data_IF_589445716512
#
_entry.id   IF_589445716512
#
_cell.length_a   1.000
_cell.length_b   1.000
_cell.length_c   1.000
_cell.angle_alpha   90.00
_cell.angle_beta   90.00
_cell.angle_gamma   90.00
#
_symmetry.space_group_name_H-M   'P 1'
#
loop_
_entity.id
_entity.type
_entity.pdbx_description
1 polymer ?
#
# COMPACT_ATOMS: atom_id res chain seq x y z
N UNK A 1 -12.00 28.97 9.07
CA UNK A 1 -13.17 27.74 9.70
C UNK A 1 -12.81 26.73 10.99
N UNK A 2 -13.80 27.17 11.59
CA UNK A 2 -13.52 26.22 13.06
C UNK A 2 -12.93 24.87 12.70
N UNK A 3 -12.09 24.07 12.71
CA UNK A 3 -11.71 22.96 12.74
C UNK A 3 -11.98 22.06 13.38
N UNK A 4 -12.09 22.36 14.48
CA UNK A 4 -12.50 21.80 15.59
C UNK A 4 -13.62 20.71 15.98
N UNK A 5 -14.74 20.95 15.51
CA UNK A 5 -15.88 19.83 15.04
C UNK A 5 -15.67 18.56 14.49
N UNK A 6 -15.22 19.08 13.13
CA UNK A 6 -14.64 18.16 12.08
C UNK A 6 -13.62 17.04 13.26
N UNK A 7 -12.16 17.40 13.62
CA UNK A 7 -11.96 17.05 14.26
C UNK A 7 -12.63 15.73 15.02
N UNK A 8 -13.32 16.22 16.13
CA UNK A 8 -13.87 15.51 17.03
C UNK A 8 -14.84 14.81 16.78
N UNK A 9 -15.37 14.78 15.90
CA UNK A 9 -16.34 14.01 14.85
C UNK A 9 -15.27 12.53 14.38
N UNK A 10 -14.34 13.01 13.30
CA UNK A 10 -13.73 12.06 13.12
C UNK A 10 -12.80 11.29 14.01
N UNK A 11 -12.54 11.74 15.38
CA UNK A 11 -11.73 11.17 16.21
C UNK A 11 -12.85 9.73 16.79
N UNK A 12 -13.80 10.44 16.97
CA UNK A 12 -15.38 9.76 17.31
C UNK A 12 -15.77 8.35 16.49
N UNK A 13 -15.78 8.86 15.08
CA UNK A 13 -15.69 7.60 14.36
C UNK A 13 -14.85 6.26 13.80
N UNK A 14 -13.46 7.39 14.12
CA UNK A 14 -12.08 6.21 14.34
C UNK A 14 -12.17 5.33 15.65
N UNK A 15 -13.11 5.83 16.63
CA UNK A 15 -13.65 4.93 17.95
C UNK A 15 -14.19 4.03 17.58
N UNK A 16 -15.13 4.18 16.95
CA UNK A 16 -16.90 3.40 17.13
C UNK A 16 -16.27 2.10 15.58
N UNK A 17 -15.45 2.35 14.93
CA UNK A 17 -15.43 1.18 13.78
C UNK A 17 -14.59 -0.22 14.38
N UNK A 18 -13.96 -0.41 15.63
CA UNK A 18 -13.38 -1.75 15.80
C UNK A 18 -12.30 -2.31 15.06
N UNK A 19 -11.15 -1.31 14.83
CA UNK A 19 -9.97 -1.22 13.87
C UNK A 19 -9.30 -2.42 13.89
N UNK A 20 -9.29 -3.18 15.18
CA UNK A 20 -8.43 -4.86 15.73
C UNK A 20 -9.03 -5.36 15.46
N UNK A 21 -10.02 -5.69 15.24
CA UNK A 21 -11.37 -6.98 14.67
C UNK A 21 -10.80 -7.93 13.92
N UNK A 22 -11.07 -8.98 14.26
CA UNK A 22 -10.50 -10.23 13.37
C UNK A 22 -10.82 -9.75 11.57
N UNK A 23 -12.13 -9.47 11.10
CA UNK A 23 -12.36 -8.60 9.65
C UNK A 23 -11.55 -7.94 9.70
N UNK A 24 -10.79 -6.79 10.34
CA UNK A 24 -10.16 -5.55 9.90
C UNK A 24 -8.35 -6.36 9.60
N UNK A 25 -8.03 -6.98 9.63
CA UNK A 25 -6.83 -8.08 9.81
C UNK A 25 -7.10 -8.63 8.45
N UNK A 26 -7.82 -9.35 8.30
CA UNK A 26 -8.16 -10.11 7.51
C UNK A 26 -8.38 -9.36 5.99
N UNK A 27 -9.18 -7.50 5.71
CA UNK A 27 -9.46 -7.02 4.95
C UNK A 27 -8.19 -6.09 4.04
N UNK A 28 -7.14 -6.42 5.19
CA UNK A 28 -5.39 -6.14 5.25
C UNK A 28 -4.83 -6.92 4.71
N UNK A 29 -5.42 -8.36 4.30
CA UNK A 29 -4.38 -9.33 4.14
C UNK A 29 -3.43 -9.75 5.16
N UNK A 30 -3.70 -9.52 6.47
CA UNK A 30 -3.00 -9.58 7.60
C UNK A 30 -3.27 -10.85 8.57
N UNK A 31 -2.43 -11.80 8.88
CA UNK A 31 -3.10 -12.33 9.74
C UNK A 31 -3.51 -12.33 11.69
N UNK A 32 -4.50 -11.98 12.03
CA UNK A 32 -4.23 -11.79 13.11
C UNK A 32 -4.42 -12.41 14.20
N UNK A 33 -3.66 -11.32 15.18
CA UNK A 33 -2.96 -11.61 16.49
C UNK A 33 -4.57 -12.51 17.30
N UNK A 34 -3.64 -13.13 18.50
CA UNK A 34 -4.72 -13.61 19.68
C UNK A 34 -5.50 -12.46 20.21
N UNK A 35 -6.50 -12.73 20.61
CA UNK A 35 -7.84 -11.79 21.29
C UNK A 35 -7.47 -10.66 22.41
N UNK A 36 -6.09 -11.49 22.91
CA UNK A 36 -5.80 -10.68 24.25
C UNK A 36 -5.00 -9.04 23.32
N UNK A 37 -3.83 -9.39 22.15
CA UNK A 37 -3.45 -8.60 21.73
C UNK A 37 -4.12 -7.40 20.76
N UNK A 38 -5.58 -8.15 20.39
CA UNK A 38 -6.08 -7.33 19.45
C UNK A 38 -6.83 -6.41 20.48
N UNK A 39 -7.62 -6.75 21.53
CA UNK A 39 -8.42 -5.69 22.11
C UNK A 39 -7.79 -4.94 23.08
N UNK A 40 -5.88 -5.34 23.37
CA UNK A 40 -5.17 -4.91 23.93
C UNK A 40 -4.81 -2.92 23.09
N UNK A 41 -4.69 -3.57 21.58
CA UNK A 41 -4.33 -2.39 21.13
C UNK A 41 -5.70 -1.14 20.28
N UNK A 42 -7.06 -2.09 20.72
CA UNK A 42 -8.23 -1.21 20.27
C UNK A 42 -8.17 -0.35 21.66
N UNK A 43 -8.22 -0.90 22.83
CA UNK A 43 -8.23 -0.17 23.93
C UNK A 43 -7.12 0.88 24.20
N UNK A 44 -5.91 0.54 23.33
CA UNK A 44 -5.30 1.70 23.74
C UNK A 44 -5.27 3.15 22.68
N UNK A 45 -5.89 1.99 21.25
CA UNK A 45 -6.10 3.51 20.21
C UNK A 45 -7.48 4.59 20.46
N UNK A 46 -8.45 3.48 21.39
CA UNK A 46 -9.67 4.24 21.96
C UNK A 46 -9.53 5.52 22.75
N UNK A 47 -8.44 4.89 23.94
CA UNK A 47 -7.61 5.51 24.83
C UNK A 47 -7.17 6.63 24.21
N UNK A 48 -6.44 6.64 23.73
CA UNK A 48 -5.31 7.82 22.61
C UNK A 48 -6.38 8.49 21.71
N UNK A 49 -7.17 8.23 21.37
CA UNK A 49 -8.05 8.93 20.24
C UNK A 49 -8.90 10.07 21.24
N UNK A 50 -9.28 9.44 22.71
CA UNK A 50 -9.72 10.29 23.71
C UNK A 50 -8.70 11.60 24.00
N UNK A 51 -7.41 11.19 24.16
CA UNK A 51 -6.22 12.17 24.57
C UNK A 51 -6.61 13.35 23.14
N UNK A 52 -6.14 12.78 21.68
CA UNK A 52 -6.74 13.59 20.91
C UNK A 52 -8.20 14.99 20.96
N UNK A 53 -9.00 14.25 20.92
CA UNK A 53 -9.89 15.04 21.35
C UNK A 53 -10.31 15.72 22.49
N UNK A 54 -9.40 16.12 23.73
CA UNK A 54 -9.35 16.71 24.83
C UNK A 54 -8.48 17.63 24.13
N UNK A 55 -6.96 17.43 23.89
CA UNK A 55 -6.29 18.41 23.49
C UNK A 55 -7.01 19.30 22.28
N UNK A 56 -7.87 18.22 20.99
CA UNK A 56 -8.57 19.41 19.93
C UNK A 56 -9.43 20.46 20.87
N UNK A 57 -10.36 20.05 22.12
CA UNK A 57 -11.25 20.85 22.73
C UNK A 57 -10.85 22.09 23.26
N UNK A 58 -9.23 21.97 23.61
CA UNK A 58 -8.36 23.01 24.17
C UNK A 58 -7.55 23.66 23.06
N UNK A 59 -7.97 23.49 22.23
CA UNK A 59 -7.17 24.61 21.44
C UNK A 59 -6.13 23.89 21.03
N UNK A 60 -5.19 22.62 20.75
CA UNK A 60 -4.64 22.11 20.54
C UNK A 60 -4.08 22.25 19.35
N UNK A 61 -2.72 22.50 18.68
CA UNK A 61 -1.91 22.95 17.60
C UNK A 61 -1.81 21.80 16.98
N UNK A 62 -1.16 21.68 15.83
CA UNK A 62 -0.49 20.49 15.20
C UNK A 62 0.61 20.36 16.02
N UNK A 63 1.64 21.08 16.62
CA UNK A 63 2.79 20.58 17.51
C UNK A 63 2.28 19.90 18.37
N UNK A 64 1.37 20.30 19.37
CA UNK A 64 1.16 19.07 20.21
C UNK A 64 0.28 17.91 19.99
N UNK A 65 -0.57 17.75 18.93
CA UNK A 65 -0.75 16.60 18.25
C UNK A 65 0.64 15.69 18.15
N UNK A 66 1.44 16.03 17.00
CA UNK A 66 2.88 15.38 16.59
C UNK A 66 2.81 15.11 17.86
N UNK A 67 3.60 15.66 18.95
CA UNK A 67 3.79 15.35 20.61
C UNK A 67 2.91 14.24 21.07
N UNK A 68 2.02 14.14 20.97
CA UNK A 68 0.91 13.18 21.34
C UNK A 68 1.35 12.02 20.86
N UNK A 69 0.96 12.11 19.50
CA UNK A 69 1.68 11.14 19.03
C UNK A 69 2.80 10.25 18.58
N UNK A 70 3.80 11.27 18.66
CA UNK A 70 5.11 10.90 19.27
C UNK A 70 5.37 9.67 20.71
N UNK A 71 4.65 10.44 21.41
CA UNK A 71 4.65 10.07 22.80
C UNK A 71 3.61 8.54 22.81
N UNK A 72 2.50 8.96 22.39
CA UNK A 72 1.91 7.26 22.37
C UNK A 72 2.67 6.33 21.45
N UNK A 73 3.27 6.57 20.74
CA UNK A 73 4.23 5.45 19.73
C UNK A 73 5.38 4.90 20.93
N UNK A 74 5.82 5.84 21.57
CA UNK A 74 7.04 5.47 22.63
C UNK A 74 7.08 4.22 23.60
N UNK A 75 5.02 4.62 23.58
CA UNK A 75 4.55 3.52 24.93
C UNK A 75 4.60 2.24 24.42
N UNK A 76 4.22 2.02 22.58
CA UNK A 76 4.08 0.54 22.63
C UNK A 76 5.58 -0.14 22.16
N UNK A 77 5.77 -0.81 23.02
CA UNK A 77 6.82 -1.65 23.20
C UNK A 77 6.83 -2.78 21.52
N UNK A 78 7.61 -2.46 20.78
CA UNK A 78 7.62 -2.87 19.27
C UNK A 78 7.89 -4.54 19.88
N UNK A 79 8.93 -4.74 20.51
CA UNK A 79 9.20 -6.52 20.48
C UNK A 79 8.07 -7.15 21.04
N UNK A 80 7.56 -6.99 21.59
CA UNK A 80 5.75 -8.09 22.17
C UNK A 80 4.77 -7.60 20.56
N UNK A 81 5.34 -7.61 19.27
CA UNK A 81 3.93 -7.43 18.15
C UNK A 81 5.19 -7.94 17.27
N UNK A 82 3.94 -8.78 16.49
CA UNK A 82 4.99 -9.53 15.33
C UNK A 82 4.57 -8.24 14.37
N UNK A 83 5.43 -8.73 13.18
CA UNK A 83 5.45 -8.45 12.07
C UNK A 83 4.09 -7.99 11.67
N UNK A 84 2.61 -7.98 11.44
CA UNK A 84 1.62 -7.70 11.03
C UNK A 84 1.49 -6.83 11.86
N UNK A 85 1.30 -6.90 13.47
CA UNK A 85 0.48 -6.20 14.25
C UNK A 85 1.47 -4.68 14.07
N UNK A 86 2.62 -4.95 13.68
CA UNK A 86 3.64 -3.63 13.93
C UNK A 86 2.72 -2.74 12.55
N UNK A 87 2.35 -3.55 11.52
CA UNK A 87 2.23 -2.59 10.36
C UNK A 87 0.67 -2.11 10.22
N UNK A 88 -0.31 -3.02 10.80
CA UNK A 88 -1.23 -2.41 11.84
C UNK A 88 -1.62 -1.67 12.71
N UNK A 89 -0.62 -1.30 13.44
CA UNK A 89 -0.37 -0.80 14.26
C UNK A 89 0.25 0.88 13.64
N UNK A 90 1.05 0.78 13.08
CA UNK A 90 1.61 2.14 11.68
C UNK A 90 0.39 2.26 11.32
N UNK A 91 -0.15 1.65 10.30
CA UNK A 91 -1.62 2.13 9.29
C UNK A 91 -1.85 3.10 10.11
N UNK A 92 -2.45 2.28 11.58
CA UNK A 92 -3.79 3.40 12.70
C UNK A 92 -3.21 4.28 12.97
N UNK A 93 -1.70 4.57 13.10
CA UNK A 93 -0.94 6.05 13.69
C UNK A 93 -1.00 6.64 12.55
N UNK A 94 -1.37 6.31 11.40
CA UNK A 94 -0.82 7.16 9.90
C UNK A 94 -2.35 7.74 9.56
N UNK A 95 -3.35 6.86 10.28
CA UNK A 95 -5.01 7.57 9.80
C UNK A 95 -4.94 8.37 11.22
N UNK A 96 -4.67 8.57 11.92
CA UNK A 96 -5.00 9.24 13.05
C UNK A 96 -4.03 10.60 13.00
N UNK A 97 -2.93 10.22 12.06
CA UNK A 97 -1.91 11.65 11.68
C UNK A 97 -2.70 12.40 10.50
N UNK A 98 -3.37 11.71 9.81
CA UNK A 98 -4.11 12.00 8.91
C UNK A 98 -5.32 13.48 9.27
N UNK A 99 -5.94 12.46 10.17
CA UNK A 99 -7.13 13.06 11.15
C UNK A 99 -6.60 14.74 11.78
N UNK A 100 -5.57 14.21 12.13
CA UNK A 100 -4.94 15.84 13.11
C UNK A 100 -4.16 16.87 12.18
N UNK A 101 -3.83 16.12 10.91
CA UNK A 101 -3.16 16.70 9.83
C UNK A 101 -1.88 17.13 10.35
N UNK A 102 -1.48 15.87 10.73
CA UNK A 102 0.33 15.81 11.16
C UNK A 102 1.13 14.66 10.29
N UNK A 103 2.47 15.24 9.94
CA UNK A 103 3.44 14.22 9.17
C UNK A 103 3.86 13.59 10.36
N UNK A 104 3.76 12.30 10.34
CA UNK A 104 4.52 10.90 10.94
C UNK A 104 5.03 10.00 10.90
N UNK A 105 5.27 10.24 9.35
CA UNK A 105 5.82 9.02 8.39
C UNK A 105 7.68 8.47 8.51
N UNK A 106 8.49 9.74 9.32
CA UNK A 106 9.74 9.47 9.19
C UNK A 106 9.76 8.26 10.53
N UNK A 107 8.58 9.19 11.47
CA UNK A 107 8.79 8.45 13.32
C UNK A 107 8.04 7.48 13.23
N UNK A 108 7.23 7.05 12.25
CA UNK A 108 6.66 5.26 11.91
C UNK A 108 7.46 4.50 11.41
N UNK A 109 8.32 4.88 10.29
CA UNK A 109 9.68 3.80 9.79
C UNK A 109 10.27 3.46 10.46
N UNK A 110 10.96 5.07 11.50
CA UNK A 110 11.82 4.41 12.19
C UNK A 110 11.51 3.85 13.82
N UNK A 111 10.32 3.80 14.27
CA UNK A 111 9.25 2.89 15.02
C UNK A 111 9.39 1.36 14.62
N UNK A 112 9.03 1.13 13.11
CA UNK A 112 8.82 0.02 12.44
C UNK A 112 9.58 -1.02 12.19
N UNK A 113 10.69 -0.12 11.07
CA UNK A 113 12.39 -0.77 10.91
C UNK A 113 13.15 -0.54 11.85
N UNK A 114 13.41 0.41 13.16
CA UNK A 114 14.65 0.86 13.31
C UNK A 114 15.06 2.22 12.44
N UNK A 115 15.90 2.72 12.87
CA UNK A 115 16.73 4.41 12.85
C UNK A 115 17.63 3.80 11.73
N UNK A 116 18.75 2.24 11.78
CA UNK A 116 19.72 1.35 10.99
C UNK A 116 18.80 1.61 9.71
N UNK A 117 17.54 0.79 9.30
CA UNK A 117 17.26 0.79 7.91
C UNK A 117 16.16 1.55 7.57
N UNK A 118 16.08 3.15 8.32
CA UNK A 118 15.34 4.28 7.45
C UNK A 118 16.84 5.06 7.18
N UNK A 119 17.82 5.08 7.91
CA UNK A 119 18.88 5.21 7.11
C UNK A 119 19.49 5.13 5.97
N UNK A 120 19.73 3.78 5.63
CA UNK A 120 19.85 3.14 4.69
C UNK A 120 19.03 3.64 3.43
N UNK A 121 17.63 3.06 3.85
CA UNK A 121 16.68 3.53 2.77
C UNK A 121 16.27 5.27 2.47
N UNK A 122 16.98 6.01 3.19
CA UNK A 122 16.93 7.03 2.82
C UNK A 122 18.63 7.35 2.23
N UNK A 123 19.60 6.86 2.15
CA UNK A 123 20.68 7.10 1.16
C UNK A 123 20.38 6.11 0.18
N UNK A 124 19.84 5.09 -0.10
CA UNK A 124 19.47 4.42 -1.58
C UNK A 124 18.31 5.70 -2.01
N UNK A 125 17.31 6.41 -1.57
CA UNK A 125 16.06 6.78 -2.32
C UNK A 125 16.84 8.43 -2.16
N UNK A 126 17.99 8.54 -1.96
CA UNK A 126 19.00 9.97 -2.27
C UNK A 126 20.13 9.87 -3.59
N UNK A 127 20.04 8.27 -3.62
CA UNK A 127 20.78 7.44 -4.92
C UNK A 127 19.69 7.43 -5.94
N UNK A 128 18.96 6.92 -5.56
CA UNK A 128 17.47 6.84 -6.52
C UNK A 128 17.05 7.54 -7.22
N UNK A 129 16.56 9.03 -6.36
CA UNK A 129 16.37 10.30 -6.70
C UNK A 129 17.09 11.48 -6.99
N UNK A 130 17.89 10.58 -7.24
CA UNK A 130 18.83 11.59 -8.55
C UNK A 130 19.06 11.14 -9.91
N UNK A 131 18.10 10.12 -10.44
CA UNK A 131 17.53 9.56 -11.55
C UNK A 131 16.02 10.05 -11.44
N UNK A 132 15.76 11.09 -12.30
CA UNK A 132 14.94 11.81 -13.22
C UNK A 132 14.55 10.12 -13.70
N UNK A 133 13.53 9.18 -13.72
CA UNK A 133 13.42 8.07 -14.27
C UNK A 133 13.23 8.29 -15.78
N UNK A 134 13.96 7.89 -16.89
CA UNK A 134 13.92 7.99 -17.83
C UNK A 134 13.11 7.16 -18.64
N UNK A 135 12.19 7.21 -19.20
CA UNK A 135 11.59 6.88 -20.00
C UNK A 135 12.07 6.02 -21.14
N UNK A 136 12.59 5.04 -21.38
CA UNK A 136 13.33 5.08 -22.31
C UNK A 136 12.39 4.25 -23.79
N UNK A 137 11.29 3.67 -23.23
CA UNK A 137 10.35 3.37 -24.02
C UNK A 137 8.81 3.11 -23.60
N UNK A 138 7.94 3.14 -24.38
CA UNK A 138 6.58 2.59 -24.40
C UNK A 138 6.14 1.50 -24.61
N UNK A 139 5.77 0.42 -24.19
CA UNK A 139 4.84 -0.70 -25.30
C UNK A 139 3.24 -0.24 -25.06
N UNK A 140 2.81 -0.42 -25.50
CA UNK A 140 1.37 0.21 -25.10
C UNK A 140 0.25 -0.64 -26.17
N UNK A 141 -0.75 -1.68 -25.58
CA UNK A 141 -1.55 -2.02 -26.17
C UNK A 141 -2.85 -1.74 -26.10
N UNK A 142 -4.21 -1.94 -27.14
CA UNK A 142 -5.25 -1.21 -26.78
C UNK A 142 -6.02 -2.50 -25.76
N UNK A 143 -6.81 -1.91 -24.80
CA UNK A 143 -8.05 -3.17 -24.14
C UNK A 143 -8.82 -3.34 -24.91
N UNK A 144 -9.13 -4.49 -24.86
CA UNK A 144 -10.46 -5.32 -25.67
C UNK A 144 -11.41 -4.90 -25.41
N UNK A 145 -11.54 -4.39 -23.65
CA UNK A 145 -12.84 -4.46 -23.25
C UNK A 145 -13.26 -2.48 -23.22
N UNK A 146 -12.32 -1.77 -23.68
CA UNK A 146 -12.51 -0.23 -23.28
C UNK A 146 -12.07 0.83 -24.34
N UNK A 147 -10.74 -0.04 -25.04
CA UNK A 147 -9.97 0.70 -25.94
C UNK A 147 -8.64 1.88 -25.30
N UNK A 148 -8.59 1.77 -23.89
CA UNK A 148 -7.61 2.16 -23.24
C UNK A 148 -6.72 1.77 -23.21
N UNK A 149 -5.48 2.36 -23.34
CA UNK A 149 -3.85 2.40 -23.83
C UNK A 149 -3.62 1.59 -21.96
N UNK A 150 -3.17 0.08 -22.30
CA UNK A 150 -2.23 -0.58 -21.11
C UNK A 150 -0.86 -0.43 -21.58
N UNK A 151 -0.41 0.42 -21.07
CA UNK A 151 1.23 0.59 -21.25
C UNK A 151 1.81 -0.25 -19.95
N UNK A 152 3.43 -0.10 -20.64
CA UNK A 152 4.29 -1.14 -20.27
C UNK A 152 5.08 0.02 -20.10
N UNK A 153 6.20 1.06 -19.02
CA UNK A 153 7.09 1.93 -19.46
C UNK A 153 8.23 1.53 -19.19
N UNK A 154 9.18 0.76 -20.26
CA UNK A 154 10.66 0.51 -20.23
C UNK A 154 11.55 1.34 -19.60
N UNK A 155 12.20 1.22 -18.21
CA UNK A 155 13.05 1.89 -17.83
C UNK A 155 14.29 1.75 -17.93
N UNK A 156 14.46 0.71 -17.99
CA UNK A 156 16.22 -0.16 -18.56
C UNK A 156 16.21 -1.18 -19.09
N UNK A 157 17.11 -1.11 -20.15
CA UNK A 157 17.13 -2.59 -20.95
C UNK A 157 18.74 -2.98 -21.06
N UNK A 158 18.24 -4.34 -20.99
CA UNK A 158 19.31 -5.12 -20.95
C UNK A 158 19.72 -6.22 -21.86
N UNK A 159 20.71 -6.39 -22.72
CA UNK A 159 21.06 -7.13 -23.77
C UNK A 159 21.14 -9.01 -23.02
N UNK A 160 20.56 -10.22 -23.82
CA UNK A 160 20.73 -11.31 -22.83
C UNK A 160 19.17 -11.66 -22.16
N UNK A 161 18.45 -9.79 -21.61
CA UNK A 161 17.09 -10.85 -21.07
C UNK A 161 16.11 -11.94 -21.85
N UNK A 162 15.87 -12.67 -21.97
CA UNK A 162 15.05 -13.99 -22.36
C UNK A 162 13.84 -13.25 -22.33
N UNK A 163 12.39 -13.35 -23.09
CA UNK A 163 11.43 -13.35 -23.03
C UNK A 163 10.60 -14.22 -22.74
N UNK A 164 10.23 -13.95 -21.31
CA UNK A 164 9.81 -15.15 -20.55
C UNK A 164 8.54 -15.81 -20.57
N UNK A 165 7.69 -14.49 -20.51
CA UNK A 165 6.11 -14.94 -19.74
C UNK A 165 5.46 -14.40 -20.89
N UNK A 166 4.27 -14.39 -20.85
CA UNK A 166 3.20 -13.83 -21.70
C UNK A 166 2.67 -13.66 -20.16
N UNK A 167 1.99 -12.70 -20.34
CA UNK A 167 1.22 -11.83 -19.15
C UNK A 167 -0.41 -11.56 -18.94
N UNK A 168 -1.38 -11.93 -18.30
CA UNK A 168 -2.92 -12.04 -17.82
C UNK A 168 -2.53 -10.59 -17.06
N UNK A 169 -3.19 -9.35 -17.95
CA UNK A 169 -3.29 -8.44 -17.17
C UNK A 169 -4.41 -7.82 -17.03
N UNK A 170 -4.93 -6.75 -15.96
CA UNK A 170 -6.64 -6.77 -15.60
C UNK A 170 -6.45 -4.84 -16.12
N UNK A 171 -7.21 -4.96 -16.81
CA UNK A 171 -7.51 -2.83 -17.45
C UNK A 171 -8.06 -2.20 -15.82
N UNK A 172 -7.23 -1.09 -15.63
CA UNK A 172 -8.01 -0.83 -14.46
C UNK A 172 -8.96 0.59 -15.04
N UNK A 173 -9.74 0.78 -15.48
CA UNK A 173 -10.82 1.16 -16.27
C UNK A 173 -11.83 0.73 -15.69
N UNK A 174 -11.73 -1.02 -16.95
CA UNK A 174 -12.86 -1.41 -16.95
C UNK A 174 -13.08 -2.86 -16.56
N UNK A 175 -12.52 -3.38 -16.29
CA UNK A 175 -11.94 -4.48 -15.20
C UNK A 175 -11.40 -5.80 -16.55
N UNK A 176 -11.38 -5.82 -17.40
CA UNK A 176 -11.74 -6.73 -18.69
C UNK A 176 -10.13 -6.99 -18.50
N UNK A 177 -10.22 -8.35 -18.32
CA UNK A 177 -8.75 -9.21 -18.49
C UNK A 177 -7.78 -9.21 -20.05
N UNK A 178 -6.98 -8.91 -20.48
CA UNK A 178 -6.24 -8.85 -21.70
C UNK A 178 -4.87 -9.56 -21.11
N UNK A 179 -4.55 -10.29 -22.51
CA UNK A 179 -2.71 -10.96 -22.75
C UNK A 179 -1.91 -9.52 -23.12
N UNK A 180 -0.90 -9.50 -22.25
CA UNK A 180 -0.34 -8.48 -22.39
C UNK A 180 1.51 -9.64 -22.70
N UNK A 181 2.07 -8.73 -23.67
CA UNK A 181 3.47 -9.08 -23.96
C UNK A 181 4.60 -7.79 -23.80
N UNK A 182 6.11 -7.93 -22.91
CA UNK A 182 6.73 -7.27 -22.87
C UNK A 182 7.79 -7.18 -24.01
N UNK A 183 8.04 -8.56 -23.94
CA UNK A 183 9.32 -8.92 -25.19
C UNK A 183 10.77 -8.88 -24.62
N UNK A 184 12.04 -9.43 -24.94
CA UNK A 184 12.72 -9.02 -24.90
C UNK A 184 13.86 -8.19 -24.29
N UNK A 185 14.55 -8.87 -23.60
CA UNK A 185 15.80 -7.30 -22.81
C UNK A 185 15.17 -6.48 -22.05
N UNK A 186 14.09 -6.80 -21.70
CA UNK A 186 13.53 -5.70 -20.71
C UNK A 186 13.76 -5.75 -19.31
N UNK A 187 14.47 -4.63 -18.78
CA UNK A 187 15.28 -5.27 -17.25
C UNK A 187 14.30 -4.38 -16.05
N UNK A 188 13.80 -3.07 -16.07
CA UNK A 188 12.88 -2.35 -15.31
C UNK A 188 11.88 -1.85 -16.63
N UNK A 189 11.00 -2.14 -15.63
CA UNK A 189 9.61 -1.49 -16.14
C UNK A 189 8.52 -1.03 -15.46
N UNK A 190 7.49 0.20 -15.44
CA UNK A 190 6.48 0.46 -14.50
C UNK A 190 5.12 0.39 -15.70
N UNK A 191 4.19 -0.09 -15.23
CA UNK A 191 2.51 -0.12 -15.41
C UNK A 191 2.19 1.57 -15.67
N UNK A 192 1.21 1.18 -16.73
CA UNK A 192 -0.03 1.85 -16.28
C UNK A 192 -1.19 1.94 -17.33
N UNK A 193 -2.11 1.92 -16.72
CA UNK A 193 -3.60 1.86 -17.06
C UNK A 193 -4.01 0.36 -16.76
N UNK A 194 -3.23 -0.42 -16.36
CA UNK A 194 -3.22 -1.82 -15.55
C UNK A 194 -2.63 -2.37 -14.57
N UNK A 195 -2.83 -3.08 -13.86
CA UNK A 195 -2.06 -4.47 -13.31
C UNK A 195 -2.14 -6.10 -13.33
N UNK A 196 -0.85 -6.09 -13.40
CA UNK A 196 -0.24 -7.63 -13.73
C UNK A 196 -1.52 -8.72 -12.73
N UNK A 197 -2.18 -9.76 -13.17
CA UNK A 197 -2.96 -10.85 -12.64
C UNK A 197 -2.34 -12.03 -12.60
N UNK A 198 -1.37 -12.49 -13.69
CA UNK A 198 -1.17 -13.98 -13.46
C UNK A 198 0.42 -13.80 -14.93
N UNK A 199 1.52 -14.64 -14.57
CA UNK A 199 2.40 -14.42 -15.54
C UNK A 199 2.59 -16.51 -16.37
N UNK A 200 2.26 -16.63 -17.35
CA UNK A 200 2.16 -17.81 -18.28
C UNK A 200 3.90 -17.75 -18.94
N UNK A 201 4.58 -18.73 -18.36
CA UNK A 201 6.16 -18.81 -18.79
C UNK A 201 6.22 -19.05 -20.45
N UNK A 202 6.50 -18.74 -21.54
CA UNK A 202 6.53 -19.49 -22.54
C UNK A 202 7.10 -20.45 -22.80
N UNK A 203 8.24 -21.11 -21.78
CA UNK A 203 8.74 -22.53 -22.09
C UNK A 203 7.60 -23.38 -21.53
N UNK A 204 6.16 -22.96 -21.35
CA UNK A 204 5.47 -24.08 -20.69
C UNK A 204 3.93 -23.83 -21.62
N UNK A 205 3.39 -22.86 -21.80
CA UNK A 205 2.56 -21.81 -22.22
C UNK A 205 3.01 -21.15 -23.76
N UNK A 206 2.31 -21.95 -24.92
CA UNK A 206 2.44 -21.36 -25.95
C UNK A 206 1.33 -20.34 -26.11
N UNK A 207 1.10 -19.25 -27.24
CA UNK A 207 0.19 -17.75 -27.15
C UNK A 207 -1.18 -18.52 -27.16
N UNK A 208 -1.58 -19.56 -27.81
CA UNK A 208 -3.01 -20.20 -28.04
C UNK A 208 -2.97 -20.63 -26.70
N UNK A 209 -2.70 -21.44 -25.91
CA UNK A 209 -2.90 -21.89 -24.49
C UNK A 209 -2.82 -21.01 -23.59
N UNK A 210 -2.19 -19.70 -24.10
CA UNK A 210 -2.52 -18.93 -22.75
C UNK A 210 -3.78 -17.66 -22.86
N UNK A 211 -3.96 -17.33 -24.19
CA UNK A 211 -5.08 -16.74 -24.68
C UNK A 211 -6.97 -18.03 -24.25
N UNK A 212 -6.32 -19.60 -24.31
CA UNK A 212 -7.17 -20.40 -23.47
C UNK A 212 -7.62 -19.91 -22.46
N UNK A 213 -6.04 -19.57 -21.27
CA UNK A 213 -6.06 -19.36 -19.78
C UNK A 213 -6.16 -18.12 -19.68
N UNK A 214 -6.73 -17.11 -20.19
CA UNK A 214 -6.99 -15.60 -20.84
C UNK A 214 -8.92 -15.79 -20.76
N UNK A 215 -9.10 -16.54 -21.31
CA UNK A 215 -10.62 -16.62 -21.65
C UNK A 215 -11.16 -17.57 -20.36
N UNK A 216 -10.75 -18.88 -19.96
CA UNK A 216 -11.05 -19.09 -19.22
C UNK A 216 -11.36 -18.34 -17.51
N UNK A 217 -9.93 -17.05 -17.25
CA UNK A 217 -10.36 -16.47 -16.16
C UNK A 217 -11.53 -15.19 -16.32
N UNK A 218 -11.81 -15.22 -18.16
CA UNK A 218 -12.40 -13.84 -18.18
C UNK A 218 -14.42 -14.60 -17.52
N UNK A 219 -14.28 -16.19 -18.01
CA UNK A 219 -15.73 -16.95 -17.49
C UNK A 219 -15.41 -17.06 -16.29
N UNK A 220 -15.03 -17.12 -15.40
CA UNK A 220 -14.74 -17.80 -13.74
C UNK A 220 -14.52 -16.47 -12.89
N UNK A 221 -13.95 -15.60 -13.41
CA UNK A 221 -14.10 -14.49 -12.66
C UNK A 221 -14.96 -13.10 -13.04
N UNK A 222 -16.09 -13.46 -13.68
CA UNK A 222 -16.93 -12.68 -13.85
C UNK A 222 -18.13 -12.60 -13.00
N UNK A 223 -17.61 -12.88 -11.89
CA UNK A 223 -18.47 -12.85 -10.22
C UNK A 223 -18.45 -11.70 -9.57
#
# INVERSE_FOLDING_TARGET
>A
MNTQPFLITALSNFKERGKFSYSAYMDRGLNPSDDETRDGLERFFNHFADQLMMAAKQGGTEKDYKRLLMDALKMLNKNVFDTEDREFICDTFDELAGIVRVDLKDELNKWLYGSFLVSMMKVVDFIKGKKKEKVLEIRSEACTGCSQPLEALVLEKQQGIPDTDWWIVQCNSCREYNLFSIGPNIKELRFNGFHQVESLPRREFTEEQAFIRLEQIKYFRQR
#
